data_IF_566442439071
#
_entry.id   IF_566442439071
#
_cell.length_a   1.000
_cell.length_b   1.000
_cell.length_c   1.000
_cell.angle_alpha   90.00
_cell.angle_beta   90.00
_cell.angle_gamma   90.00
#
_symmetry.space_group_name_H-M   'P 1'
#
loop_
_entity.id
_entity.type
_entity.pdbx_description
1 polymer ?
#
# COMPACT_ATOMS: atom_id res chain seq x y z
N UNK A 1 13.23 -2.80 -8.38
CA UNK A 1 14.12 -1.83 -7.32
C UNK A 1 13.54 -1.94 -6.11
N UNK A 2 13.75 -2.16 -4.75
CA UNK A 2 13.49 -2.84 -3.66
C UNK A 2 12.99 -1.20 -3.22
N UNK A 3 11.75 -0.93 -2.73
CA UNK A 3 11.20 0.03 -1.68
C UNK A 3 12.05 0.38 -0.66
N UNK A 4 13.17 1.33 -0.09
CA UNK A 4 12.95 1.55 1.41
C UNK A 4 12.32 2.56 1.85
N UNK A 5 11.75 4.01 1.57
CA UNK A 5 11.37 4.69 1.97
C UNK A 5 10.40 5.53 0.57
N UNK A 6 9.71 5.89 1.14
CA UNK A 6 8.55 6.92 0.65
C UNK A 6 8.86 8.42 1.31
N UNK A 7 9.09 9.41 0.86
CA UNK A 7 8.92 10.55 1.03
C UNK A 7 7.90 11.20 0.58
N UNK A 8 6.89 11.79 1.56
CA UNK A 8 5.76 12.43 1.41
C UNK A 8 6.37 14.06 1.22
N UNK A 9 6.46 15.35 0.27
CA UNK A 9 6.46 16.34 -0.12
C UNK A 9 5.56 17.11 -0.89
N UNK A 10 4.82 17.76 0.22
CA UNK A 10 3.83 18.28 -0.15
C UNK A 10 2.53 17.93 -1.61
N UNK A 11 3.10 18.17 -2.59
CA UNK A 11 2.46 17.61 -4.10
C UNK A 11 2.89 16.15 -5.00
N UNK A 12 4.00 16.00 -3.85
CA UNK A 12 4.58 14.68 -4.32
C UNK A 12 4.82 13.81 -3.37
N UNK A 13 4.84 12.36 -4.11
CA UNK A 13 5.80 11.44 -3.40
C UNK A 13 6.96 10.47 -3.87
N UNK A 14 7.86 10.97 -3.62
CA UNK A 14 9.68 10.01 -3.86
C UNK A 14 9.84 8.47 -3.10
N UNK A 15 9.76 7.80 -4.21
CA UNK A 15 10.17 5.88 -3.90
C UNK A 15 11.50 6.22 -4.08
N UNK A 16 12.47 6.25 -2.97
CA UNK A 16 13.61 6.02 -2.35
C UNK A 16 14.13 4.25 -2.41
N UNK A 17 15.16 4.28 -2.64
CA UNK A 17 15.68 2.64 -2.63
C UNK A 17 16.51 2.49 -1.59
N UNK A 18 17.08 0.85 -1.49
CA UNK A 18 17.86 0.95 -0.78
C UNK A 18 19.09 1.45 -0.25
N UNK A 19 19.80 2.10 -1.71
CA UNK A 19 21.12 2.85 -1.54
C UNK A 19 20.70 4.17 -1.14
N UNK A 20 18.99 4.83 -1.02
CA UNK A 20 18.89 6.45 -0.71
C UNK A 20 18.77 7.05 -1.73
N UNK A 21 18.66 6.49 -3.10
CA UNK A 21 18.30 7.04 -4.21
C UNK A 21 17.43 7.08 -4.66
N UNK A 22 16.65 8.29 -5.23
CA UNK A 22 15.10 8.54 -5.40
C UNK A 22 15.12 7.32 -7.28
N UNK A 23 14.01 6.45 -7.02
CA UNK A 23 13.96 5.55 -7.99
C UNK A 23 12.88 6.53 -9.25
N UNK A 24 11.42 6.86 -8.19
CA UNK A 24 10.75 7.45 -9.09
C UNK A 24 9.61 8.53 -8.24
N UNK A 25 8.87 9.51 -8.78
CA UNK A 25 8.52 10.56 -8.25
C UNK A 25 6.85 10.12 -8.67
N UNK A 26 5.78 10.29 -7.51
CA UNK A 26 4.69 10.49 -8.01
C UNK A 26 3.91 11.60 -7.81
N UNK A 27 2.72 12.16 -8.20
CA UNK A 27 1.79 13.27 -7.54
C UNK A 27 1.31 12.82 -6.24
N UNK A 28 0.82 14.06 -5.56
CA UNK A 28 0.17 13.54 -4.16
C UNK A 28 -1.39 13.41 -4.52
N UNK A 29 -1.50 13.69 -5.85
CA UNK A 29 -3.07 13.29 -5.98
C UNK A 29 -3.71 12.00 -6.58
N UNK A 30 -2.47 10.73 -6.11
CA UNK A 30 -2.93 9.30 -5.98
C UNK A 30 -3.54 9.20 -4.85
N UNK A 31 -3.57 9.95 -3.83
CA UNK A 31 -4.22 9.49 -2.70
C UNK A 31 -3.20 9.56 -2.01
N UNK A 32 -3.56 9.06 -0.59
CA UNK A 32 -2.63 8.52 0.70
C UNK A 32 -1.96 7.18 0.89
N UNK A 33 -0.76 7.11 1.11
CA UNK A 33 0.14 6.40 1.45
C UNK A 33 -0.70 5.52 2.79
N UNK A 34 -0.98 4.41 2.69
CA UNK A 34 -1.26 3.59 3.92
C UNK A 34 -0.05 2.70 4.62
N UNK A 35 0.62 2.50 3.86
CA UNK A 35 1.90 1.71 4.13
C UNK A 35 2.69 1.10 2.60
N UNK A 36 3.75 0.84 2.99
CA UNK A 36 4.64 0.06 2.02
C UNK A 36 5.03 -0.96 2.38
N UNK A 37 5.87 -1.81 1.34
CA UNK A 37 6.81 -2.91 1.94
C UNK A 37 8.21 -2.75 0.70
N UNK A 38 8.84 -3.63 0.13
CA UNK A 38 9.69 -3.19 -0.54
C UNK A 38 9.62 -3.57 -1.60
N UNK A 39 8.04 -4.40 -2.05
CA UNK A 39 7.73 -4.81 -3.21
C UNK A 39 6.51 -3.95 -3.97
N UNK A 40 5.60 -3.34 -3.23
CA UNK A 40 4.09 -2.66 -3.36
C UNK A 40 4.24 -1.81 -2.22
N UNK A 41 3.42 -0.73 -2.73
CA UNK A 41 2.64 -0.02 -1.79
C UNK A 41 1.36 0.55 -1.85
N UNK A 42 0.45 0.90 -0.77
CA UNK A 42 -0.75 0.87 -0.69
C UNK A 42 -1.68 2.29 -0.53
N UNK A 43 -2.45 2.60 -1.75
CA UNK A 43 -2.84 4.21 -1.13
C UNK A 43 -4.36 4.52 -1.07
N UNK A 44 -4.83 4.49 -0.27
CA UNK A 44 -6.61 5.41 0.23
C UNK A 44 -6.81 6.31 -0.83
N UNK A 45 -7.61 6.11 -1.90
CA UNK A 45 -7.71 7.54 -2.68
C UNK A 45 -9.62 7.76 -2.50
N UNK A 46 -9.94 8.43 -1.56
CA UNK A 46 -11.59 8.54 -1.52
C UNK A 46 -12.35 7.15 -1.03
N UNK A 47 -13.01 6.23 -1.85
CA UNK A 47 -13.36 4.88 -1.72
C UNK A 47 -12.89 3.48 -1.97
N UNK A 48 -11.60 3.96 -2.32
CA UNK A 48 -10.82 2.86 -3.08
C UNK A 48 -9.02 2.81 -2.37
N UNK A 49 -8.70 1.54 -2.41
CA UNK A 49 -7.51 1.44 -2.41
C UNK A 49 -6.61 0.90 -3.38
N UNK A 50 -5.68 1.80 -3.62
CA UNK A 50 -4.87 1.70 -5.07
C UNK A 50 -3.79 0.84 -4.79
N UNK A 51 -3.69 -0.66 -5.02
CA UNK A 51 -2.19 -0.80 -5.12
C UNK A 51 -1.20 -0.60 -6.40
N UNK A 52 0.08 -0.77 -5.54
CA UNK A 52 1.18 0.01 -6.27
C UNK A 52 2.38 -0.77 -6.33
N UNK A 53 3.01 -1.23 -7.50
CA UNK A 53 4.38 -1.72 -7.58
C UNK A 53 5.52 -0.76 -7.35
N UNK A 54 6.61 -1.24 -7.35
CA UNK A 54 8.14 -0.39 -6.75
C UNK A 54 8.80 0.33 -8.04
N UNK A 55 8.10 0.18 -9.29
CA UNK A 55 8.24 1.80 -10.02
C UNK A 55 7.38 2.93 -10.36
N UNK A 56 6.11 2.23 -9.04
CA UNK A 56 4.95 3.54 -8.70
C UNK A 56 3.64 3.00 -10.03
N UNK A 57 3.70 2.11 -10.74
CA UNK A 57 2.66 1.53 -11.27
C UNK A 57 1.54 1.45 -10.74
N UNK A 58 0.22 1.83 -10.63
CA UNK A 58 -1.04 0.86 -10.29
C UNK A 58 -1.30 -0.25 -11.14
N UNK A 59 -1.38 -1.12 -10.64
CA UNK A 59 -1.68 -2.62 -10.91
C UNK A 59 -3.10 -3.30 -10.95
N UNK A 60 -3.37 -2.85 -9.34
CA UNK A 60 -4.92 -2.94 -9.03
C UNK A 60 -5.89 -1.61 -8.18
N UNK A 61 -7.03 -2.13 -8.12
CA UNK A 61 -8.02 -1.38 -7.55
C UNK A 61 -8.90 -2.44 -6.35
N UNK A 62 -9.13 -2.02 -5.25
CA UNK A 62 -9.97 -2.47 -3.71
C UNK A 62 -10.65 -1.27 -3.30
N UNK A 63 -12.39 -1.93 -3.24
CA UNK A 63 -13.20 -1.26 -2.73
C UNK A 63 -12.88 -0.76 -1.34
N UNK A 64 -13.21 0.22 -0.81
CA UNK A 64 -12.59 0.35 0.62
C UNK A 64 -13.50 -0.20 1.44
N UNK A 65 -14.51 -0.62 1.11
CA UNK A 65 -15.27 -1.69 1.89
C UNK A 65 -14.91 -3.15 2.08
N UNK A 66 -13.56 -3.14 2.08
CA UNK A 66 -12.85 -4.67 2.66
C UNK A 66 -12.27 -4.13 4.01
N UNK A 67 -12.85 -2.80 4.68
CA UNK A 67 -11.95 -2.34 5.65
C UNK A 67 -10.95 -1.63 6.00
N UNK A 68 -9.90 -1.23 7.23
CA UNK A 68 -9.30 -0.04 7.23
C UNK A 68 -7.74 -1.29 7.11
N UNK A 69 -6.88 -0.59 6.39
CA UNK A 69 -5.47 -0.87 5.95
C UNK A 69 -4.57 -0.64 7.42
N UNK A 70 -4.54 -1.86 8.36
CA UNK A 70 -3.59 -1.67 9.79
C UNK A 70 -2.30 -2.31 9.72
N UNK A 71 -1.65 -2.99 8.07
CA UNK A 71 -0.20 -3.09 8.54
C UNK A 71 -0.16 -3.39 6.58
N UNK A 72 1.04 -2.94 6.28
CA UNK A 72 1.94 -4.06 5.03
C UNK A 72 3.08 -3.78 5.12
N UNK A 73 3.78 -5.40 4.60
CA UNK A 73 4.56 -6.09 4.92
C UNK A 73 4.87 -7.35 4.37
N UNK A 74 6.01 -7.35 4.09
CA UNK A 74 6.61 -8.67 2.90
C UNK A 74 5.79 -8.48 1.70
N UNK A 75 5.03 -9.37 0.97
CA UNK A 75 3.83 -9.53 0.26
C UNK A 75 2.65 -9.03 0.75
N UNK A 76 2.51 -8.85 1.86
CA UNK A 76 0.83 -9.04 2.35
C UNK A 76 0.49 -7.64 2.69
N UNK A 77 -0.96 -7.38 3.20
CA UNK A 77 -1.46 -6.44 3.70
C UNK A 77 -2.45 -7.00 4.78
N UNK A 78 -2.48 -5.89 5.46
CA UNK A 78 -3.80 -6.82 6.64
C UNK A 78 -4.54 -5.54 7.00
N UNK A 79 -5.73 -5.87 7.18
CA UNK A 79 -6.81 -5.40 6.93
C UNK A 79 -7.73 -5.43 7.83
N UNK A 80 -8.22 -4.43 8.66
CA UNK A 80 -9.48 -4.71 10.07
C UNK A 80 -10.54 -3.99 9.55
N UNK A 81 -11.82 -5.26 9.67
CA UNK A 81 -12.74 -5.21 9.02
C UNK A 81 -13.66 -5.75 10.38
N UNK A 82 -14.32 -4.72 11.15
CA UNK A 82 -14.90 -5.04 12.35
C UNK A 82 -14.13 -5.82 13.30
N UNK A 83 -14.59 -7.17 13.92
CA UNK A 83 -14.28 -8.14 14.94
C UNK A 83 -12.90 -8.71 14.39
N UNK A 84 -12.28 -8.88 12.57
CA UNK A 84 -11.43 -9.57 12.01
C UNK A 84 -10.16 -8.68 11.62
N UNK A 85 -9.19 -9.44 11.16
CA UNK A 85 -8.01 -9.31 10.47
C UNK A 85 -8.16 -10.14 9.27
N UNK A 86 -8.17 -9.42 8.27
CA UNK A 86 -8.31 -10.01 6.68
C UNK A 86 -6.82 -9.82 6.54
N UNK A 87 -6.11 -10.60 6.01
CA UNK A 87 -4.46 -10.57 5.24
C UNK A 87 -4.92 -10.99 3.87
N UNK A 88 -4.60 -9.93 3.12
CA UNK A 88 -4.28 -9.70 1.49
C UNK A 88 -3.09 -10.51 1.21
N UNK A 89 -2.89 -10.58 -0.06
CA UNK A 89 -1.44 -11.03 -1.24
C UNK A 89 -1.33 -9.75 -1.35
N UNK A 90 -0.19 -9.03 -1.84
CA UNK A 90 -0.04 -7.89 -3.06
C UNK A 90 -0.95 -8.19 -4.14
N UNK A 91 -0.92 -9.01 -5.00
CA UNK A 91 -2.40 -8.95 -5.97
C UNK A 91 -3.65 -8.38 -5.22
N UNK A 92 -3.98 -8.10 -4.11
CA UNK A 92 -5.41 -8.00 -3.49
C UNK A 92 -6.10 -9.40 -3.43
N UNK A 93 -5.78 -10.49 -3.49
CA UNK A 93 -6.14 -11.41 -3.25
C UNK A 93 -6.02 -11.55 -1.44
N UNK A 94 -7.29 -11.97 -1.03
CA UNK A 94 -7.40 -12.30 0.62
C UNK A 94 -7.31 -13.58 0.80
N UNK A 95 -5.94 -14.18 1.43
CA UNK A 95 -5.21 -15.50 1.86
C UNK A 95 -6.02 -15.73 3.27
N UNK A 96 -6.58 -15.08 3.89
CA UNK A 96 -6.53 -15.58 5.41
C UNK A 96 -7.51 -14.63 6.14
N UNK A 97 -8.47 -14.93 7.24
CA UNK A 97 -9.13 -13.90 8.27
C UNK A 97 -8.74 -14.81 9.40
N UNK A 98 -8.83 -13.49 10.41
CA UNK A 98 -8.37 -14.41 11.93
C UNK A 98 -9.19 -13.01 12.35
N UNK A 99 -9.63 -13.61 13.83
CA UNK A 99 -10.38 -12.72 15.08
C UNK A 99 -9.40 -11.40 15.17
N UNK A 100 -9.70 -10.38 15.03
CA UNK A 100 -9.43 -8.88 15.67
C UNK A 100 -9.50 -9.26 17.40
N UNK A 101 -8.29 -9.84 18.35
CA UNK A 101 -8.07 -10.39 19.27
C UNK A 101 -7.17 -9.05 19.70
#
# INVERSE_FOLDING_TARGET
>A
MAISNIERRSSWYDLIDERGKKTKTLPASIGEIEGFSSEFFVVSRSSWYDLYDDEGKKYKTLPESIGQIVAVSGNTFVVRRSSWHDTYDSTGKKINTKPAR
#
